data_IF_976527314438
#
_entry.id   IF_976527314438
#
_cell.length_a   1.000
_cell.length_b   1.000
_cell.length_c   1.000
_cell.angle_alpha   90.00
_cell.angle_beta   90.00
_cell.angle_gamma   90.00
#
_symmetry.space_group_name_H-M   'P 1'
#
loop_
_entity.id
_entity.type
_entity.pdbx_description
1 polymer ?
#
# COMPACT_ATOMS: atom_id res chain seq x y z
N UNK A 1 -4.74 -4.30 12.05
CA UNK A 1 -4.41 -2.94 11.56
C UNK A 1 -5.14 -3.11 10.21
N UNK A 2 -5.06 -4.05 9.50
CA UNK A 2 -6.29 -4.10 8.51
C UNK A 2 -7.65 -4.02 8.92
N UNK A 3 -8.40 -4.31 9.49
CA UNK A 3 -9.61 -4.38 9.77
C UNK A 3 -9.50 -2.67 9.81
N UNK A 4 -8.80 -1.98 10.80
CA UNK A 4 -8.69 -0.70 11.11
C UNK A 4 -8.72 0.34 9.52
N UNK A 5 -7.88 -0.57 8.68
CA UNK A 5 -7.68 0.39 7.38
C UNK A 5 -9.52 0.04 6.18
N UNK A 6 -9.54 -1.22 6.55
CA UNK A 6 -10.94 -1.22 5.92
C UNK A 6 -11.94 -0.61 6.74
N UNK A 7 -12.08 -0.60 8.05
CA UNK A 7 -13.59 0.35 8.41
C UNK A 7 -12.87 1.97 7.68
N UNK A 8 -11.85 2.52 7.94
CA UNK A 8 -11.69 3.99 7.37
C UNK A 8 -11.90 3.68 5.70
N UNK A 9 -11.97 2.98 4.91
CA UNK A 9 -11.89 2.85 3.81
C UNK A 9 -13.46 2.90 3.55
N UNK A 10 -13.87 1.80 3.87
CA UNK A 10 -15.68 1.65 4.27
C UNK A 10 -16.41 3.27 4.54
N UNK A 11 -15.54 3.66 5.23
CA UNK A 11 -16.81 5.13 6.32
C UNK A 11 -16.32 6.30 5.41
N UNK A 12 -14.34 6.13 5.13
CA UNK A 12 -14.44 7.95 4.31
C UNK A 12 -14.94 7.61 3.28
N UNK A 13 -15.01 9.29 2.87
CA UNK A 13 -15.23 9.07 0.98
C UNK A 13 -14.05 8.77 0.17
N UNK A 14 -14.39 8.46 -1.14
CA UNK A 14 -13.60 7.35 -1.37
C UNK A 14 -12.61 8.20 -2.60
N UNK A 15 -13.34 9.24 -2.96
CA UNK A 15 -12.64 10.53 -3.91
C UNK A 15 -11.41 10.75 -4.11
N UNK A 16 -10.77 10.68 -2.67
CA UNK A 16 -8.92 11.24 -2.48
C UNK A 16 -8.46 9.91 -2.94
N UNK A 17 -9.23 8.75 -2.62
CA UNK A 17 -8.61 6.95 -2.74
C UNK A 17 -8.26 7.31 -4.30
N UNK A 18 -9.67 7.33 -5.35
CA UNK A 18 -9.85 7.20 -6.47
C UNK A 18 -9.12 7.95 -7.34
N UNK A 19 -8.55 9.71 -6.63
CA UNK A 19 -7.62 10.18 -7.50
C UNK A 19 -6.16 10.14 -7.44
N UNK A 20 -6.19 9.46 -5.83
CA UNK A 20 -4.62 8.64 -5.58
C UNK A 20 -4.31 7.70 -6.67
N UNK A 21 -5.18 6.76 -7.28
CA UNK A 21 -5.28 5.46 -8.53
C UNK A 21 -5.34 5.97 -9.88
N UNK A 22 -6.07 7.38 -10.16
CA UNK A 22 -5.75 7.69 -11.62
C UNK A 22 -7.42 7.24 -12.10
N UNK A 23 -8.24 6.96 -10.96
CA UNK A 23 -9.71 6.11 -11.59
C UNK A 23 -10.57 7.65 -11.83
N UNK A 24 -11.23 7.53 -12.86
CA UNK A 24 -12.31 8.62 -12.95
C UNK A 24 -13.61 7.82 -12.86
N UNK A 25 -14.07 7.93 -11.76
CA UNK A 25 -15.63 7.14 -11.92
C UNK A 25 -16.46 7.31 -10.04
N UNK A 26 -17.25 7.79 -9.97
CA UNK A 26 -18.64 7.81 -9.08
C UNK A 26 -18.82 6.78 -7.89
N UNK A 27 -18.48 6.94 -6.89
CA UNK A 27 -18.18 6.01 -5.67
C UNK A 27 -19.23 6.49 -4.68
N UNK A 28 -20.45 6.33 -4.47
CA UNK A 28 -21.44 6.94 -3.64
C UNK A 28 -21.49 6.40 -1.79
N UNK A 29 -21.07 5.13 -1.94
CA UNK A 29 -21.14 4.07 -0.93
C UNK A 29 -19.84 4.93 -0.02
N UNK A 30 -20.62 5.54 1.05
CA UNK A 30 -19.43 6.02 2.41
C UNK A 30 -20.35 6.46 3.48
N UNK A 31 -19.71 6.33 4.48
CA UNK A 31 -20.21 6.54 6.06
C UNK A 31 -20.34 5.52 6.83
N UNK A 32 -20.23 6.05 8.36
CA UNK A 32 -20.22 4.57 9.37
C UNK A 32 -21.16 3.95 9.56
N UNK A 33 -20.70 2.74 9.63
CA UNK A 33 -21.63 1.50 9.73
C UNK A 33 -22.39 1.70 11.31
N UNK A 34 -23.86 1.11 11.21
CA UNK A 34 -24.25 1.16 12.50
C UNK A 34 -23.70 -0.04 13.50
N UNK A 35 -23.15 -0.79 12.51
CA UNK A 35 -23.54 -2.78 13.13
C UNK A 35 -22.45 -3.29 11.93
N UNK A 36 -21.82 -3.65 12.77
CA UNK A 36 -20.35 -5.29 11.90
C UNK A 36 -21.10 -5.86 12.06
N UNK A 37 -21.14 -7.21 11.12
CA UNK A 37 -21.37 -8.26 11.29
C UNK A 37 -20.45 -8.98 11.03
N UNK A 38 -19.56 -10.41 11.91
CA UNK A 38 -18.16 -10.69 12.07
C UNK A 38 -18.20 -12.41 12.45
N UNK A 39 -16.70 -12.74 11.22
CA UNK A 39 -17.00 -14.11 11.95
C UNK A 39 -16.40 -13.94 13.24
N UNK A 40 -15.77 -15.58 14.35
CA UNK A 40 -15.15 -15.53 14.76
C UNK A 40 -13.49 -15.40 14.97
N UNK A 41 -13.23 -15.04 13.66
CA UNK A 41 -11.76 -14.57 13.54
C UNK A 41 -10.37 -13.98 14.69
N UNK A 42 -9.35 -14.20 15.12
CA UNK A 42 -8.97 -13.95 16.18
C UNK A 42 -8.42 -11.88 16.06
N UNK A 43 -8.74 -11.18 14.71
CA UNK A 43 -8.86 -10.42 14.40
C UNK A 43 -9.66 -9.37 14.71
N UNK A 44 -10.97 -9.91 14.54
CA UNK A 44 -12.48 -9.18 15.25
C UNK A 44 -12.52 -8.87 16.36
N UNK A 45 -11.31 -9.70 17.35
CA UNK A 45 -11.80 -9.71 18.67
C UNK A 45 -10.55 -9.03 19.06
N UNK A 46 -9.60 -7.90 18.70
CA UNK A 46 -8.61 -7.26 18.98
C UNK A 46 -9.39 -6.19 19.78
N UNK A 47 -8.57 -5.45 21.03
CA UNK A 47 -8.91 -4.39 21.74
C UNK A 47 -9.02 -3.19 20.59
N UNK A 48 -8.63 -3.18 20.02
CA UNK A 48 -8.36 -1.76 18.90
C UNK A 48 -9.65 -1.76 18.23
N UNK A 49 -9.56 -2.71 17.45
CA UNK A 49 -11.92 -2.82 16.88
C UNK A 49 -12.49 -2.60 17.98
N UNK A 50 -12.84 -2.80 19.46
CA UNK A 50 -13.48 -3.03 20.00
C UNK A 50 -13.64 -1.40 20.58
N UNK A 51 -12.53 -0.71 20.73
CA UNK A 51 -12.55 0.56 21.25
C UNK A 51 -12.87 1.63 20.42
N UNK A 52 -12.23 1.14 19.37
CA UNK A 52 -12.69 2.46 18.00
C UNK A 52 -14.33 1.74 17.64
N UNK A 53 -14.68 0.64 17.53
CA UNK A 53 -16.36 0.44 17.37
C UNK A 53 -16.77 1.52 18.67
N UNK A 54 -16.71 1.58 19.88
CA UNK A 54 -17.25 1.76 20.73
C UNK A 54 -17.50 3.12 21.45
N UNK A 55 -15.79 3.83 20.67
CA UNK A 55 -15.99 5.53 20.44
C UNK A 55 -17.01 6.34 19.25
N UNK A 56 -17.35 4.79 18.37
CA UNK A 56 -17.67 6.15 16.82
C UNK A 56 -19.34 5.10 17.15
N UNK A 57 -19.77 4.18 17.84
CA UNK A 57 -21.47 4.01 18.28
C UNK A 57 -21.68 2.91 17.31
N UNK A 58 -20.66 1.69 17.04
CA UNK A 58 -20.85 1.11 16.13
C UNK A 58 -20.74 -0.50 16.87
N UNK A 59 -22.05 -1.06 16.27
CA UNK A 59 -21.90 -2.57 17.16
C UNK A 59 -21.45 -3.65 16.40
N UNK A 60 -20.57 -4.57 17.92
CA UNK A 60 -20.00 -5.90 17.16
C UNK A 60 -21.19 -6.70 17.08
N UNK A 61 -21.66 -7.31 16.24
CA UNK A 61 -22.34 -8.49 16.10
C UNK A 61 -21.51 -9.78 15.78
N UNK A 62 -21.37 -10.90 16.37
CA UNK A 62 -20.79 -12.21 15.93
C UNK A 62 -21.47 -13.33 16.09
N UNK A 63 -20.67 -14.09 14.95
CA UNK A 63 -22.02 -15.09 14.20
C UNK A 63 -21.76 -15.75 15.62
N UNK A 64 -23.20 -16.82 15.78
CA UNK A 64 -23.26 -17.66 16.80
C UNK A 64 -22.04 -19.40 16.27
N UNK A 65 -21.50 -19.37 17.38
CA UNK A 65 -20.39 -20.66 17.05
C UNK A 65 -21.29 -22.15 16.35
N UNK A 66 -20.06 -22.59 15.37
CA UNK A 66 -21.02 -23.32 14.59
C UNK A 66 -21.71 -23.83 13.48
N UNK A 67 -21.87 -21.86 12.91
CA UNK A 67 -23.01 -22.21 11.94
C UNK A 67 -22.82 -21.72 10.96
N UNK A 68 -21.57 -22.75 10.16
CA UNK A 68 -21.35 -21.77 8.66
C UNK A 68 -22.13 -21.05 7.43
N UNK A 69 -23.10 -21.75 7.72
CA UNK A 69 -24.07 -20.74 6.74
C UNK A 69 -24.43 -19.26 6.36
N UNK A 70 -24.06 -18.59 8.10
CA UNK A 70 -24.02 -17.10 7.72
C UNK A 70 -22.50 -16.45 7.09
N UNK A 71 -21.72 -17.15 6.31
CA UNK A 71 -21.06 -17.36 5.85
C UNK A 71 -21.13 -16.80 3.87
N UNK A 72 -21.80 -17.31 3.81
CA UNK A 72 -22.19 -17.57 2.16
C UNK A 72 -22.66 -16.45 1.51
N UNK A 73 -22.72 -15.21 2.48
CA UNK A 73 -22.71 -13.72 1.24
C UNK A 73 -21.28 -13.62 1.11
N UNK A 74 -20.40 -13.56 2.37
CA UNK A 74 -19.21 -13.14 2.22
C UNK A 74 -18.54 -14.30 1.15
N UNK A 75 -18.20 -15.17 1.14
CA UNK A 75 -17.69 -16.38 0.45
C UNK A 75 -18.34 -16.21 -1.17
N UNK A 76 -19.60 -15.86 -1.67
CA UNK A 76 -20.21 -15.50 -2.68
C UNK A 76 -19.22 -13.77 -3.32
N UNK A 77 -19.12 -12.99 -2.63
CA UNK A 77 -18.41 -11.74 -3.36
C UNK A 77 -16.63 -12.27 -3.30
N UNK A 78 -16.37 -13.19 -2.38
CA UNK A 78 -15.10 -13.35 -2.46
C UNK A 78 -14.51 -14.38 -4.23
N UNK A 79 -15.82 -15.06 -3.78
CA UNK A 79 -15.54 -15.68 -5.15
C UNK A 79 -15.75 -15.02 -6.39
N UNK A 80 -16.34 -14.09 -6.32
CA UNK A 80 -16.97 -13.26 -7.85
C UNK A 80 -15.12 -12.62 -7.93
N UNK A 81 -14.87 -11.98 -7.02
CA UNK A 81 -13.75 -11.25 -7.14
C UNK A 81 -12.49 -12.02 -7.46
N UNK A 82 -12.42 -13.42 -6.70
CA UNK A 82 -11.60 -14.48 -7.28
C UNK A 82 -11.49 -14.51 -8.75
N UNK A 83 -12.99 -14.81 -9.26
CA UNK A 83 -13.00 -15.04 -10.92
C UNK A 83 -12.81 -13.68 -11.82
N UNK A 84 -13.01 -12.47 -11.67
CA UNK A 84 -12.84 -11.38 -12.06
C UNK A 84 -10.96 -11.42 -12.01
N UNK A 85 -10.25 -11.91 -11.08
CA UNK A 85 -9.08 -11.65 -11.31
C UNK A 85 -8.22 -12.93 -11.70
N UNK A 86 -9.19 -14.14 -12.27
CA UNK A 86 -8.41 -15.11 -12.19
C UNK A 86 -8.78 -15.24 -13.88
N UNK A 87 -9.74 -14.38 -14.48
CA UNK A 87 -10.12 -14.16 -15.57
C UNK A 87 -9.02 -12.95 -16.55
N UNK A 88 -9.03 -11.83 -15.82
CA UNK A 88 -8.42 -11.19 -16.37
C UNK A 88 -6.95 -10.88 -16.21
N UNK A 89 -6.68 -11.37 -14.88
CA UNK A 89 -5.21 -11.06 -15.04
C UNK A 89 -3.90 -12.23 -15.44
N UNK A 90 -3.04 -11.46 -15.90
CA UNK A 90 -1.91 -12.85 -15.82
C UNK A 90 -0.96 -12.59 -14.73
N UNK A 91 -0.63 -14.18 -14.43
CA UNK A 91 0.00 -14.73 -13.79
C UNK A 91 -0.26 -15.41 -12.24
N UNK A 92 -1.66 -15.39 -12.28
CA UNK A 92 -2.61 -15.60 -11.00
C UNK A 92 -2.11 -17.33 -10.36
N UNK A 93 -1.73 -17.25 -9.69
CA UNK A 93 -2.05 -18.65 -9.01
C UNK A 93 -3.78 -19.39 -8.92
N UNK A 94 -3.83 -20.04 -10.04
CA UNK A 94 -5.20 -20.79 -9.91
C UNK A 94 -5.75 -21.50 -8.56
N UNK A 95 -6.85 -21.58 -8.20
CA UNK A 95 -7.32 -22.65 -6.74
C UNK A 95 -7.17 -24.06 -6.98
N UNK A 96 -6.88 -24.56 -8.12
CA UNK A 96 -6.71 -26.05 -7.83
C UNK A 96 -4.85 -26.41 -8.40
N UNK A 97 -4.42 -27.20 -7.77
CA UNK A 97 -3.18 -27.87 -7.61
C UNK A 97 -2.94 -28.18 -9.60
N UNK A 98 -4.06 -28.97 -10.34
CA UNK A 98 -4.42 -29.37 -10.89
C UNK A 98 -3.95 -28.98 -12.54
N UNK A 99 -5.22 -27.68 -12.03
CA UNK A 99 -5.07 -26.24 -13.21
C UNK A 99 -3.66 -25.71 -12.96
N UNK A 100 -2.56 -25.69 -11.99
CA UNK A 100 -1.36 -24.80 -11.97
C UNK A 100 -0.43 -25.64 -12.96
N UNK A 101 -0.03 -27.14 -13.27
CA UNK A 101 0.36 -27.52 -14.07
C UNK A 101 1.63 -27.43 -14.40
N UNK A 102 2.11 -26.61 -15.55
CA UNK A 102 3.72 -25.97 -16.19
C UNK A 102 3.41 -24.61 -15.69
N UNK A 103 2.24 -23.99 -15.09
CA UNK A 103 2.23 -22.63 -15.53
C UNK A 103 3.33 -21.72 -14.34
N UNK A 104 4.11 -21.03 -14.52
CA UNK A 104 4.73 -20.29 -14.09
C UNK A 104 4.50 -19.00 -14.10
N UNK A 105 3.63 -18.79 -12.52
CA UNK A 105 3.05 -17.67 -11.91
C UNK A 105 4.16 -16.62 -11.92
N UNK A 106 5.02 -16.77 -11.21
CA UNK A 106 6.32 -16.12 -10.98
C UNK A 106 6.82 -15.43 -11.61
N UNK A 107 7.50 -15.83 -12.91
CA UNK A 107 7.51 -15.45 -14.21
C UNK A 107 6.42 -14.90 -15.19
N UNK A 108 5.33 -14.68 -14.60
CA UNK A 108 4.14 -14.06 -15.35
C UNK A 108 3.88 -12.86 -14.38
N UNK A 109 4.15 -12.51 -13.51
CA UNK A 109 4.00 -11.86 -12.06
C UNK A 109 4.10 -10.51 -13.15
N UNK A 110 2.99 -9.77 -13.86
CA UNK A 110 3.39 -8.63 -14.66
C UNK A 110 2.74 -7.18 -14.42
N UNK A 111 2.17 -7.01 -13.05
CA UNK A 111 1.31 -6.47 -12.28
C UNK A 111 2.30 -5.62 -10.77
N UNK A 112 2.24 -4.47 -10.86
CA UNK A 112 2.82 -4.15 -9.31
C UNK A 112 1.55 -4.10 -8.87
N UNK A 113 1.91 -3.54 -7.25
CA UNK A 113 0.95 -3.56 -6.39
C UNK A 113 -0.11 -2.59 -6.41
N UNK A 114 0.56 -1.35 -7.08
CA UNK A 114 -0.92 0.07 -8.03
C UNK A 114 -1.37 -0.08 -8.68
N UNK A 115 -0.48 -1.04 -9.64
CA UNK A 115 -1.57 -1.23 -10.84
C UNK A 115 -2.39 -2.33 -10.15
N UNK A 116 -2.38 -3.13 -9.60
CA UNK A 116 -3.35 -4.55 -9.10
C UNK A 116 -4.29 -3.42 -7.86
N UNK A 117 -4.19 -2.73 -7.21
CA UNK A 117 -5.20 -1.81 -6.86
C UNK A 117 -6.14 -0.76 -7.49
N UNK A 118 -5.43 -0.10 -9.36
CA UNK A 118 -6.14 0.77 -9.66
C UNK A 118 -6.92 -0.64 -10.63
N UNK A 119 -6.59 -1.95 -10.83
CA UNK A 119 -7.81 -2.40 -11.80
C UNK A 119 -8.84 -3.00 -11.15
N UNK A 120 -8.44 -3.36 -9.35
CA UNK A 120 -9.35 -4.05 -8.25
C UNK A 120 -10.48 -3.15 -8.32
N UNK A 121 -9.78 -1.93 -8.04
CA UNK A 121 -10.86 -0.90 -8.28
C UNK A 121 -11.71 -0.32 -9.11
N UNK A 122 -11.56 -0.68 -10.47
CA UNK A 122 -12.54 -0.58 -12.07
C UNK A 122 -13.15 -1.94 -11.26
N UNK A 123 -12.81 -2.87 -11.14
CA UNK A 123 -13.54 -3.67 -11.42
C UNK A 123 -14.64 -4.11 -10.20
N UNK A 124 -14.15 -3.71 -9.00
CA UNK A 124 -14.93 -3.50 -8.06
C UNK A 124 -16.31 -2.43 -8.56
N UNK A 125 -15.55 -1.44 -9.34
CA UNK A 125 -16.62 -0.08 -9.70
C UNK A 125 -17.57 -0.99 -10.53
N UNK A 126 -17.23 -1.91 -11.91
CA UNK A 126 -18.28 -2.23 -12.56
C UNK A 126 -18.96 -3.24 -11.94
N UNK A 127 -18.69 -3.88 -10.77
CA UNK A 127 -19.59 -5.22 -9.52
C UNK A 127 -20.61 -4.08 -9.83
N UNK A 128 -20.47 -2.84 -9.06
CA UNK A 128 -21.15 -2.08 -8.55
C UNK A 128 -22.53 -1.39 -9.42
N UNK A 129 -21.86 -1.41 -10.41
CA UNK A 129 -22.55 -0.35 -11.85
C UNK A 129 -23.30 -1.90 -12.33
N UNK A 130 -23.12 -3.15 -12.25
CA UNK A 130 -23.78 -3.93 -13.21
C UNK A 130 -25.24 -4.50 -11.94
N UNK A 131 -25.72 -5.22 -13.11
CA UNK A 131 -27.04 -5.60 -12.38
C UNK A 131 -27.01 -6.90 -11.80
N UNK A 132 -26.97 -6.78 -10.25
CA UNK A 132 -26.68 -8.46 -9.35
C UNK A 132 -27.72 -9.33 -9.47
N UNK A 133 -28.02 -10.60 -9.77
CA UNK A 133 -28.52 -11.42 -10.26
C UNK A 133 -29.59 -11.63 -8.73
N UNK A 134 -29.56 -11.28 -7.36
CA UNK A 134 -30.11 -11.27 -5.94
C UNK A 134 -30.64 -9.88 -5.77
N UNK A 135 -30.14 -9.06 -6.14
CA UNK A 135 -31.06 -7.84 -6.30
C UNK A 135 -31.77 -6.81 -7.32
N UNK A 136 -31.84 -7.53 -8.45
CA UNK A 136 -32.03 -6.95 -9.79
C UNK A 136 -32.03 -6.32 -10.36
N UNK A 137 -30.76 -5.21 -9.68
CA UNK A 137 -30.56 -4.07 -10.25
C UNK A 137 -28.84 -3.96 -9.65
N UNK A 138 -28.99 -2.56 -10.49
CA UNK A 138 -27.18 -2.16 -9.72
C UNK A 138 -27.13 -1.93 -8.32
N UNK A 139 -26.11 -3.04 -7.48
CA UNK A 139 -25.73 -2.30 -5.84
C UNK A 139 -25.48 -0.60 -5.86
N UNK A 140 -25.04 -0.11 -6.56
CA UNK A 140 -24.88 1.24 -6.37
C UNK A 140 -26.66 2.18 -6.53
N UNK A 141 -27.57 1.43 -7.48
CA UNK A 141 -28.90 2.19 -7.72
C UNK A 141 -29.36 1.76 -6.44
N UNK A 142 -29.41 0.03 -5.92
CA UNK A 142 -29.48 0.07 -4.23
C UNK A 142 -29.46 1.26 -3.34
N UNK A 143 -28.16 1.43 -3.38
CA UNK A 143 -27.64 2.22 -2.42
C UNK A 143 -28.28 3.62 -2.58
N UNK A 144 -28.30 4.21 -3.37
CA UNK A 144 -28.93 5.49 -3.64
C UNK A 144 -30.36 5.47 -3.07
N UNK A 145 -31.31 4.48 -3.48
CA UNK A 145 -32.95 4.13 -3.17
C UNK A 145 -32.63 4.13 -1.67
N UNK A 146 -31.88 3.43 -0.59
CA UNK A 146 -31.87 3.50 0.34
C UNK A 146 -31.21 4.81 1.47
N UNK A 147 -30.54 5.24 0.64
CA UNK A 147 -29.97 6.86 0.84
C UNK A 147 -31.26 7.81 0.96
N UNK A 148 -31.98 7.67 -0.08
CA UNK A 148 -33.29 8.03 0.11
C UNK A 148 -34.45 8.40 1.25
N UNK A 149 -34.55 7.05 1.10
CA UNK A 149 -35.34 6.46 1.64
C UNK A 149 -35.03 6.44 3.77
N UNK A 150 -33.70 6.73 3.58
CA UNK A 150 -33.68 6.19 5.38
C UNK A 150 -32.29 7.43 5.94
N UNK A 151 -32.29 8.32 4.71
CA UNK A 151 -30.52 9.06 4.99
C UNK A 151 -29.90 9.24 4.62
N UNK A 152 -28.40 9.89 4.62
CA UNK A 152 -26.98 9.06 4.32
C UNK A 152 -26.80 9.29 5.61
N UNK A 153 -25.68 7.98 5.53
CA UNK A 153 -24.81 7.50 6.66
C UNK A 153 -23.73 8.40 6.97
N UNK A 154 -23.84 8.51 9.03
CA UNK A 154 -22.81 9.44 9.15
C UNK A 154 -21.59 9.78 8.85
N UNK A 155 -21.40 10.79 8.32
CA UNK A 155 -20.07 11.25 7.48
C UNK A 155 -18.50 11.19 8.13
N UNK A 156 -17.52 10.26 8.00
CA UNK A 156 -16.18 10.76 8.83
C UNK A 156 -15.92 11.66 8.53
N UNK A 157 -15.62 12.82 9.37
CA UNK A 157 -15.19 14.25 8.96
C UNK A 157 -13.81 14.88 9.26
N UNK A 158 -12.74 13.53 10.10
CA UNK A 158 -11.80 13.21 9.80
C UNK A 158 -10.91 11.62 9.95
N UNK A 159 -10.50 12.18 8.43
CA UNK A 159 -10.07 10.50 8.21
C UNK A 159 -8.97 9.61 8.95
N UNK A 160 -8.21 11.18 9.43
CA UNK A 160 -6.75 10.42 10.39
C UNK A 160 -7.34 10.00 11.73
N UNK A 161 -8.22 11.26 12.19
CA UNK A 161 -8.57 10.92 13.40
C UNK A 161 -9.42 9.68 13.83
N UNK A 162 -10.01 9.26 12.80
CA UNK A 162 -11.22 8.07 12.46
C UNK A 162 -10.23 6.70 12.51
N UNK A 163 -9.42 6.74 11.63
CA UNK A 163 -7.98 5.52 12.17
C UNK A 163 -7.36 5.57 13.05
N UNK A 164 -6.97 6.79 13.57
CA UNK A 164 -6.19 6.55 14.79
C UNK A 164 -6.92 5.46 15.64
N UNK A 165 -8.40 5.60 16.04
CA UNK A 165 -9.27 4.87 16.92
C UNK A 165 -8.79 3.22 16.75
N UNK A 166 -9.15 3.02 15.22
CA UNK A 166 -8.31 1.50 15.34
C UNK A 166 -7.21 1.04 15.44
N UNK A 167 -6.02 1.87 15.24
CA UNK A 167 -4.79 1.66 15.09
C UNK A 167 -4.41 0.28 16.13
N UNK A 168 -3.35 -0.39 16.28
CA UNK A 168 -2.69 -0.90 17.55
C UNK A 168 -3.07 -0.33 18.66
N UNK A 169 -2.91 -1.11 19.74
CA UNK A 169 -2.68 -0.10 20.77
C UNK A 169 -1.46 -0.77 21.51
N UNK A 170 -0.76 0.29 22.19
CA UNK A 170 0.54 -0.30 23.05
C UNK A 170 -0.06 0.40 24.44
N UNK A 171 0.84 -0.02 25.81
CA UNK A 171 0.74 0.52 27.10
C UNK A 171 2.34 0.96 27.07
N UNK A 172 2.64 2.03 27.42
CA UNK A 172 3.90 2.82 27.96
C UNK A 172 4.07 3.20 29.01
N UNK A 173 4.77 3.37 30.08
CA UNK A 173 5.07 4.28 31.09
C UNK A 173 5.65 5.63 30.77
N UNK A 174 5.54 6.90 31.10
CA UNK A 174 5.95 8.06 30.40
C UNK A 174 7.18 8.67 31.33
N UNK A 175 8.88 8.66 30.90
CA UNK A 175 9.79 8.86 31.81
C UNK A 175 10.03 10.32 31.38
N UNK A 176 10.92 10.69 32.25
CA UNK A 176 11.32 12.16 32.03
C UNK A 176 11.94 12.62 30.31
N UNK A 177 12.25 11.52 29.90
CA UNK A 177 12.84 12.00 28.51
C UNK A 177 11.95 11.43 27.17
N UNK A 178 10.40 11.36 27.73
CA UNK A 178 9.16 10.72 26.87
C UNK A 178 8.84 9.53 27.04
N UNK A 179 8.03 9.14 25.85
CA UNK A 179 8.05 7.60 25.37
C UNK A 179 9.50 6.37 24.96
N UNK A 180 9.77 5.67 25.11
CA UNK A 180 10.37 4.39 24.70
C UNK A 180 9.87 3.51 24.27
N UNK A 181 9.66 3.31 22.80
CA UNK A 181 9.14 2.21 22.39
C UNK A 181 9.80 1.34 21.43
N UNK A 182 10.20 -0.08 21.63
CA UNK A 182 11.03 -0.42 20.16
C UNK A 182 12.28 0.00 20.12
N UNK A 183 13.27 0.31 21.19
CA UNK A 183 14.48 1.37 21.10
C UNK A 183 14.75 2.91 20.40
N UNK A 184 13.06 3.58 20.16
CA UNK A 184 13.11 4.69 19.27
C UNK A 184 12.43 5.20 20.30
N UNK A 185 12.83 6.91 20.46
CA UNK A 185 12.34 7.84 21.44
C UNK A 185 11.17 8.28 21.03
N UNK A 186 10.37 8.81 21.59
CA UNK A 186 9.48 9.91 21.01
C UNK A 186 9.00 10.88 22.11
N UNK A 187 9.22 12.21 21.34
CA UNK A 187 8.88 13.40 23.24
C UNK A 187 7.86 14.51 21.61
N UNK A 188 7.46 15.38 22.54
CA UNK A 188 7.18 16.49 21.96
C UNK A 188 6.70 17.74 23.83
N UNK A 189 7.04 18.60 23.23
CA UNK A 189 6.97 19.73 24.28
C UNK A 189 5.88 19.54 25.21
N UNK A 190 4.66 18.91 24.31
CA UNK A 190 3.07 19.19 25.07
C UNK A 190 3.20 17.77 26.21
N UNK A 191 4.53 16.86 26.23
CA UNK A 191 3.70 15.98 26.70
C UNK A 191 4.54 16.69 28.45
N UNK A 192 5.28 18.10 28.58
CA UNK A 192 5.80 18.73 29.95
C UNK A 192 4.76 18.54 31.11
N UNK A 193 3.80 18.81 30.86
CA UNK A 193 2.39 19.15 32.04
C UNK A 193 2.42 17.52 32.39
N UNK A 194 2.11 16.48 31.51
CA UNK A 194 2.67 15.19 32.08
C UNK A 194 3.67 14.66 32.36
N UNK A 195 5.01 14.94 32.27
CA UNK A 195 6.45 14.44 32.58
C UNK A 195 6.16 15.11 34.05
N UNK A 196 5.54 16.22 34.19
CA UNK A 196 5.69 16.99 35.60
C UNK A 196 5.00 16.46 36.62
N UNK A 197 3.72 15.64 36.30
CA UNK A 197 3.21 14.69 37.38
C UNK A 197 3.34 13.00 36.55
N UNK A 198 4.06 12.85 36.00
CA UNK A 198 4.00 11.51 35.58
C UNK A 198 3.89 10.08 36.52
N UNK A 199 4.00 10.65 38.15
CA UNK A 199 3.80 9.14 38.90
C UNK A 199 2.10 9.07 39.07
N UNK A 200 1.46 9.94 38.60
CA UNK A 200 -0.07 10.30 39.06
C UNK A 200 -0.62 8.71 38.23
N UNK A 201 0.13 8.50 37.03
CA UNK A 201 -0.61 7.63 35.70
C UNK A 201 0.76 6.92 35.83
N UNK A 202 0.24 5.28 35.78
CA UNK A 202 0.99 3.74 36.11
C UNK A 202 1.26 3.89 34.52
N UNK A 203 0.58 3.99 33.38
CA UNK A 203 1.00 3.75 32.24
C UNK A 203 -0.26 4.99 31.27
N UNK A 204 0.18 5.17 29.66
CA UNK A 204 -0.83 5.91 28.75
C UNK A 204 -1.05 4.83 27.75
N UNK A 205 -1.70 4.89 27.08
CA UNK A 205 -2.42 4.24 25.91
C UNK A 205 -1.92 4.75 24.92
N UNK A 206 -1.21 4.29 23.86
CA UNK A 206 -0.66 4.62 23.08
C UNK A 206 -1.21 3.51 21.66
N UNK A 207 -1.62 4.85 20.87
CA UNK A 207 -1.78 3.96 19.23
C UNK A 207 -0.62 4.34 18.14
N UNK A 208 -0.37 3.46 17.35
CA UNK A 208 0.90 3.02 16.72
C UNK A 208 0.50 2.51 15.30
N UNK A 209 0.34 3.23 14.43
CA UNK A 209 0.44 2.84 12.86
C UNK A 209 2.13 1.90 12.21
N UNK A 210 1.84 0.61 12.44
CA UNK A 210 3.01 0.12 11.74
C UNK A 210 3.38 0.43 10.06
N UNK A 211 2.85 0.96 9.73
CA UNK A 211 3.04 1.26 8.22
C UNK A 211 3.43 2.28 8.49
N UNK A 212 3.60 3.17 9.41
CA UNK A 212 4.75 4.84 9.34
C UNK A 212 4.29 4.86 11.19
N UNK A 213 5.99 4.31 11.79
CA UNK A 213 6.03 4.72 12.81
C UNK A 213 6.56 5.85 13.34
N UNK A 214 6.80 6.69 12.55
CA UNK A 214 7.52 8.23 12.72
C UNK A 214 6.73 8.73 13.78
N UNK A 215 5.38 8.40 14.40
CA UNK A 215 4.75 9.06 15.10
C UNK A 215 3.65 8.18 15.76
N UNK A 216 3.48 8.50 17.12
CA UNK A 216 2.71 7.45 17.91
C UNK A 216 1.49 8.81 18.62
N UNK A 217 0.34 8.44 18.58
CA UNK A 217 -0.84 9.20 19.59
C UNK A 217 -1.08 8.54 21.17
N UNK A 218 -0.87 9.36 21.73
CA UNK A 218 -0.71 9.17 23.30
C UNK A 218 -2.35 10.07 23.50
N UNK A 219 -3.23 8.62 24.08
CA UNK A 219 -4.61 9.03 24.63
C UNK A 219 -4.18 10.05 26.20
N UNK A 220 -4.90 10.85 26.07
CA UNK A 220 -4.65 12.05 26.94
C UNK A 220 -5.29 11.53 28.77
N UNK A 221 -4.57 11.41 29.72
CA UNK A 221 -5.23 10.52 30.63
C UNK A 221 -6.50 10.64 31.10
N UNK A 222 -6.61 12.01 30.99
CA UNK A 222 -8.02 12.78 31.77
C UNK A 222 -8.68 12.99 30.23
N UNK A 223 -8.67 13.16 29.21
CA UNK A 223 -9.35 13.95 28.10
C UNK A 223 -9.89 12.16 27.41
N UNK A 224 -10.17 12.40 26.33
CA UNK A 224 -10.95 11.73 25.25
C UNK A 224 -9.92 11.84 24.00
N UNK A 225 -9.42 12.78 23.60
CA UNK A 225 -8.29 12.84 22.21
C UNK A 225 -6.69 12.63 22.46
N UNK A 226 -6.46 12.09 21.26
CA UNK A 226 -4.87 11.97 20.78
C UNK A 226 -4.12 12.57 20.61
N UNK A 227 -3.06 13.04 21.28
CA UNK A 227 -2.11 13.57 21.37
C UNK A 227 -1.05 13.25 20.24
N UNK A 228 -1.07 13.78 19.12
CA UNK A 228 0.75 13.01 18.29
C UNK A 228 1.78 13.37 18.85
N UNK A 229 2.84 12.48 18.94
CA UNK A 229 4.19 12.57 19.62
C UNK A 229 5.12 12.00 18.45
N UNK A 230 5.65 12.77 17.58
CA UNK A 230 6.96 12.29 16.48
C UNK A 230 8.02 11.83 17.13
N UNK A 231 9.01 11.23 16.92
CA UNK A 231 10.22 11.04 17.17
C UNK A 231 10.87 11.96 18.03
N UNK A 232 11.60 12.27 19.07
CA UNK A 232 12.33 12.57 19.34
C UNK A 232 13.36 13.49 18.61
N UNK A 233 14.14 12.56 17.95
CA UNK A 233 15.37 12.82 16.54
C UNK A 233 14.14 13.02 15.72
N UNK A 234 13.94 14.58 15.26
CA UNK A 234 13.24 14.75 13.81
C UNK A 234 13.56 14.84 12.57
N UNK A 235 15.00 14.47 12.64
CA UNK A 235 15.98 14.25 11.49
C UNK A 235 15.82 12.82 10.74
N UNK A 236 15.40 11.31 11.88
CA UNK A 236 14.97 10.33 11.16
C UNK A 236 14.03 9.83 10.61
N UNK A 237 13.90 9.05 9.43
CA UNK A 237 13.10 9.64 8.31
C UNK A 237 11.61 8.36 8.39
N UNK A 238 10.70 8.29 7.64
CA UNK A 238 9.84 7.63 8.13
C UNK A 238 10.29 6.13 8.08
N UNK A 239 9.96 4.83 9.33
CA UNK A 239 10.06 3.47 8.90
C UNK A 239 9.06 3.03 9.24
N UNK A 240 8.47 1.79 8.65
CA UNK A 240 7.67 0.64 8.77
C UNK A 240 8.20 -0.32 10.07
N UNK A 241 7.11 -0.31 10.89
CA UNK A 241 7.59 -1.70 11.98
C UNK A 241 8.00 -2.80 11.69
N UNK A 242 7.98 -2.93 10.21
CA UNK A 242 8.39 -4.26 9.58
C UNK A 242 9.97 -4.18 9.88
N UNK A 243 10.59 -2.99 8.82
CA UNK A 243 11.32 -2.30 8.76
C UNK A 243 12.59 -2.48 9.98
N UNK A 244 12.04 -1.78 10.98
CA UNK A 244 12.63 -2.15 12.47
C UNK A 244 12.72 -3.30 12.79
N UNK A 245 11.48 -3.73 12.93
CA UNK A 245 12.12 -5.58 13.38
C UNK A 245 13.02 -6.13 12.47
N UNK A 246 13.34 -5.95 11.46
CA UNK A 246 14.22 -6.39 10.30
C UNK A 246 15.61 -5.84 10.95
N UNK A 247 15.81 -5.09 10.89
CA UNK A 247 17.27 -4.43 11.31
C UNK A 247 17.23 -4.68 13.16
N UNK A 248 16.44 -4.35 13.79
CA UNK A 248 16.42 -5.50 15.19
C UNK A 248 17.16 -6.93 15.06
N UNK A 249 16.32 -7.91 14.18
CA UNK A 249 16.89 -9.16 13.69
C UNK A 249 18.31 -9.28 13.31
N UNK A 250 18.82 -8.07 12.30
CA UNK A 250 19.87 -8.61 11.98
C UNK A 250 20.86 -7.55 12.95
N UNK A 251 20.69 -6.79 13.77
CA UNK A 251 21.51 -6.26 14.74
C UNK A 251 21.95 -7.26 15.93
N UNK A 252 20.93 -7.86 15.91
CA UNK A 252 21.26 -9.18 17.38
C UNK A 252 22.17 -10.44 16.45
N UNK A 253 21.88 -10.67 15.27
CA UNK A 253 22.52 -11.83 14.48
C UNK A 253 24.04 -11.42 14.38
N UNK A 254 24.01 -10.04 14.62
CA UNK A 254 25.24 -9.36 14.72
C UNK A 254 26.24 -9.52 15.82
N UNK A 255 25.75 -9.81 17.12
CA UNK A 255 26.41 -10.17 18.39
C UNK A 255 25.78 -8.03 19.23
N UNK A 256 25.50 -7.80 18.51
CA UNK A 256 24.91 -6.55 19.22
C UNK A 256 24.46 -6.78 20.62
N UNK A 257 24.72 -6.50 21.48
CA UNK A 257 23.77 -6.56 22.83
C UNK A 257 22.60 -5.40 23.27
N UNK A 258 23.24 -4.43 22.99
CA UNK A 258 23.06 -3.32 23.46
C UNK A 258 22.73 -2.27 22.05
N UNK A 259 21.18 -2.23 21.64
CA UNK A 259 21.05 -1.77 20.54
C UNK A 259 20.73 -0.27 20.54
N UNK A 260 21.26 0.69 19.98
CA UNK A 260 21.05 1.61 20.20
C UNK A 260 20.28 2.49 18.94
N UNK A 261 19.08 3.89 19.47
CA UNK A 261 18.63 3.78 17.81
C UNK A 261 19.36 4.85 16.78
N UNK A 262 20.63 4.79 17.07
CA UNK A 262 20.68 5.61 15.79
C UNK A 262 21.55 4.29 15.29
N UNK A 263 22.07 3.18 15.42
CA UNK A 263 22.70 2.10 14.83
C UNK A 263 21.10 1.54 14.06
N UNK A 264 20.03 0.89 15.19
CA UNK A 264 18.93 0.60 14.58
C UNK A 264 18.75 1.66 13.17
N UNK A 265 18.61 3.05 12.87
CA UNK A 265 18.11 3.72 11.98
C UNK A 265 19.37 3.28 10.72
N UNK A 266 20.57 3.47 11.05
CA UNK A 266 21.92 3.35 10.22
C UNK A 266 21.71 1.96 9.39
N UNK A 267 21.17 0.96 10.16
CA UNK A 267 20.56 -0.86 9.62
C UNK A 267 19.52 -0.53 8.86
N UNK A 268 18.62 0.34 9.12
CA UNK A 268 17.86 0.62 8.64
C UNK A 268 18.12 1.28 6.72
N UNK A 269 18.87 2.38 7.13
CA UNK A 269 19.16 2.67 5.90
C UNK A 269 20.02 2.20 5.09
N UNK A 270 21.18 1.06 5.33
CA UNK A 270 21.67 0.25 4.85
C UNK A 270 21.03 -1.12 4.07
N UNK A 271 20.16 -1.47 4.37
CA UNK A 271 18.99 -2.65 4.13
C UNK A 271 18.13 -1.85 3.29
N UNK A 272 18.06 -0.53 2.88
CA UNK A 272 17.02 0.08 1.65
C UNK A 272 17.94 0.32 0.64
N UNK A 273 19.47 0.77 0.81
CA UNK A 273 20.06 0.95 0.04
C UNK A 273 20.60 -0.49 -1.02
N UNK A 274 20.53 -1.37 -0.36
CA UNK A 274 20.62 -2.44 -0.53
C UNK A 274 19.16 -3.20 -1.61
N UNK A 275 18.72 -2.76 -0.87
CA UNK A 275 16.90 -3.03 -1.47
C UNK A 275 17.19 -2.03 -3.10
N UNK A 276 17.15 -1.06 -3.23
CA UNK A 276 17.36 0.12 -4.43
C UNK A 276 18.38 -0.59 -4.74
N UNK A 277 19.63 -0.67 -4.82
CA UNK A 277 20.90 -0.97 -5.47
C UNK A 277 20.60 -2.03 -6.29
N UNK A 278 20.04 -3.39 -5.73
CA UNK A 278 19.36 -4.50 -6.57
C UNK A 278 18.31 -4.19 -7.50
N UNK A 279 17.63 -3.16 -7.14
CA UNK A 279 16.62 -3.37 -7.79
C UNK A 279 16.44 -2.62 -9.40
N UNK A 280 17.57 -1.60 -8.95
CA UNK A 280 18.16 -1.14 -10.24
C UNK A 280 19.24 -1.97 -11.05
N UNK A 281 19.67 -2.79 -10.24
CA UNK A 281 20.65 -3.79 -11.10
C UNK A 281 19.41 -4.85 -11.79
N UNK A 282 18.57 -5.21 -10.91
CA UNK A 282 17.27 -6.18 -12.08
C UNK A 282 16.73 -5.50 -13.29
N UNK A 283 16.58 -3.94 -13.38
CA UNK A 283 15.90 -2.71 -14.21
C UNK A 283 16.99 -2.99 -15.66
N UNK A 284 18.42 -2.95 -14.97
CA UNK A 284 19.03 -3.02 -16.04
C UNK A 284 19.49 -4.11 -16.73
N UNK A 285 19.13 -5.16 -16.37
CA UNK A 285 19.34 -6.39 -16.50
C UNK A 285 18.24 -6.94 -17.17
N UNK A 286 17.45 -6.72 -17.25
CA UNK A 286 16.18 -6.66 -17.82
C UNK A 286 16.22 -6.07 -19.29
N UNK A 287 16.13 -4.56 -19.21
CA UNK A 287 16.76 -3.46 -20.56
C UNK A 287 17.92 -4.03 -21.12
N UNK A 288 18.65 -4.90 -20.83
CA UNK A 288 19.40 -5.60 -21.80
C UNK A 288 19.53 -6.51 -22.22
N UNK A 289 18.64 -7.20 -21.63
CA UNK A 289 17.80 -8.46 -22.33
C UNK A 289 16.98 -8.24 -23.13
N UNK A 290 15.78 -7.00 -23.04
CA UNK A 290 14.92 -6.49 -24.06
C UNK A 290 16.02 -5.98 -24.91
N UNK A 291 16.72 -5.50 -25.46
CA UNK A 291 18.09 -4.83 -26.21
C UNK A 291 18.69 -5.90 -26.83
N UNK A 292 18.90 -7.22 -26.63
CA UNK A 292 19.52 -7.89 -27.19
C UNK A 292 18.48 -9.13 -27.71
N UNK A 293 16.96 -9.10 -27.37
CA UNK A 293 15.80 -9.85 -27.98
C UNK A 293 15.51 -9.08 -29.43
N UNK A 294 15.86 -7.41 -28.88
CA UNK A 294 15.03 -6.79 -30.42
C UNK A 294 15.82 -7.05 -31.14
N UNK A 295 17.67 -7.30 -31.31
CA UNK A 295 18.63 -7.87 -32.28
C UNK A 295 17.87 -9.47 -32.85
N UNK A 296 17.47 -9.61 -32.24
CA UNK A 296 16.78 -11.18 -33.00
C UNK A 296 15.88 -10.89 -33.78
N UNK A 297 14.98 -10.18 -32.98
CA UNK A 297 13.65 -9.91 -33.80
C UNK A 297 13.50 -9.00 -35.15
N UNK A 298 14.61 -8.03 -35.51
CA UNK A 298 14.71 -7.54 -36.92
C UNK A 298 14.93 -9.10 -37.71
N UNK A 299 14.29 -9.02 -38.40
CA UNK A 299 14.13 -9.78 -39.84
C UNK A 299 15.64 -8.82 -40.74
N UNK A 300 16.45 -9.63 -40.94
CA UNK A 300 17.55 -9.58 -41.57
C UNK A 300 17.13 -8.39 -42.69
N UNK A 301 18.01 -7.35 -42.40
CA UNK A 301 17.77 -5.91 -43.54
C UNK A 301 18.62 -6.66 -44.22
N UNK A 302 17.68 -6.46 -45.83
CA UNK A 302 18.18 -6.51 -47.00
C UNK A 302 19.77 -6.03 -46.96
N UNK A 303 20.84 -7.07 -47.35
CA UNK A 303 21.94 -6.76 -47.57
C UNK A 303 22.15 -5.31 -48.47
N UNK A 304 22.74 -4.29 -47.26
CA UNK A 304 22.75 -2.48 -48.28
C UNK A 304 23.19 -3.55 -49.29
N UNK A 305 22.82 -2.64 -50.39
CA UNK A 305 23.48 -3.06 -52.04
C UNK A 305 24.26 -1.79 -51.62
N UNK A 306 25.63 -1.65 -52.32
CA UNK A 306 26.94 -0.74 -52.04
C UNK A 306 25.87 -0.20 -53.34
N UNK A 307 25.85 1.30 -53.26
CA UNK A 307 25.04 1.90 -54.33
C UNK A 307 25.95 1.72 -55.96
N UNK A 308 25.16 1.19 -56.44
CA UNK A 308 26.05 1.07 -57.89
C UNK A 308 26.78 1.95 -58.41
N UNK A 309 28.28 2.02 -58.66
CA UNK A 309 28.95 3.21 -59.26
C UNK A 309 28.85 3.02 -60.39
N UNK A 310 28.18 4.27 -61.18
CA UNK A 310 27.51 3.90 -62.25
C UNK A 310 29.25 5.22 -62.62
N UNK A 311 30.44 4.12 -62.99
CA UNK A 311 31.18 4.67 -64.02
C UNK A 311 30.87 3.97 -65.51
N UNK A 312 29.73 4.84 -66.05
CA UNK A 312 30.68 5.46 -67.37
C UNK A 312 29.56 6.64 -67.78
N UNK A 313 29.66 7.94 -67.67
CA UNK A 313 29.27 8.95 -68.43
C UNK A 313 31.15 9.81 -68.85
N UNK A 314 31.26 9.22 -70.34
CA UNK A 314 32.33 10.13 -70.84
C UNK A 314 32.23 11.39 -71.33
N UNK A 315 32.20 11.95 -70.02
CA UNK A 315 31.90 13.46 -70.41
C UNK A 315 31.92 14.43 -69.41
N UNK A 316 32.99 14.22 -68.59
CA UNK A 316 33.53 15.39 -67.66
C UNK A 316 34.96 15.58 -67.71
N UNK A 317 35.68 15.82 -68.04
CA UNK A 317 37.02 16.65 -68.18
C UNK A 317 36.52 17.98 -68.24
N UNK A 318 36.43 18.99 -66.82
CA UNK A 318 36.53 20.44 -66.51
C UNK A 318 35.96 20.41 -65.33
N UNK A 319 35.89 19.90 -64.51
CA UNK A 319 35.39 20.03 -63.01
C UNK A 319 36.72 20.46 -61.54
N UNK A 320 36.97 21.58 -61.10
CA UNK A 320 38.09 21.76 -60.38
C UNK A 320 37.86 20.97 -59.19
N UNK A 321 39.16 20.52 -58.55
CA UNK A 321 39.31 20.22 -57.39
C UNK A 321 38.43 20.42 -56.02
N UNK A 322 37.32 19.74 -55.30
CA UNK A 322 36.85 20.30 -54.04
C UNK A 322 37.47 20.09 -53.14
N UNK A 323 37.48 21.30 -52.48
CA UNK A 323 38.47 21.57 -51.35
C UNK A 323 38.17 20.74 -50.27
N UNK A 324 38.91 20.46 -49.16
CA UNK A 324 38.64 20.08 -48.00
C UNK A 324 38.00 20.65 -46.77
N UNK A 325 36.95 19.82 -46.73
CA UNK A 325 36.10 20.85 -45.17
C UNK A 325 37.30 20.92 -44.14
N UNK A 326 36.97 21.87 -43.51
CA UNK A 326 38.40 22.35 -42.27
C UNK A 326 37.09 22.03 -41.17
N UNK A 327 36.65 21.47 -40.65
CA UNK A 327 35.79 21.65 -39.70
C UNK A 327 35.55 19.91 -38.79
N UNK A 328 36.93 19.78 -37.55
CA UNK A 328 36.71 19.16 -36.68
C UNK A 328 36.21 19.62 -35.36
N UNK A 329 34.63 19.05 -35.16
CA UNK A 329 34.61 19.30 -34.31
C UNK A 329 34.36 18.14 -33.02
N UNK A 330 34.96 17.81 -31.84
CA UNK A 330 34.92 16.45 -31.50
C UNK A 330 33.66 16.79 -30.61
N UNK A 331 32.64 15.87 -30.11
CA UNK A 331 32.45 15.52 -29.07
C UNK A 331 32.26 13.89 -28.83
#
# INVERSE_FOLDING_TARGET
VSVGLCLVHVACDKRPWLEGLNVEMDWQMSGKPLLLYLDNAAEFKSEALRRGCEQHGIRLDYRPLGQPHYGGIVERIIGTAMQMIHDELPGTTFSNPDQRGDYDSENKAALTLRELERWLTLAVGTYHGSVHNGLLQPPAARWAEAVARVGVPAVVTRATSFLVDFLPILRRTLTRTGFVIDHIHYYADALKPWIARRERWPSFLIRRDPRDISRIWVLEPEGQHYLEIPYRTLSHPAVTLWEQRQALAKLRQQGREQVDESALFRMIGQMREIVTSAQKATRKARRDADRRQHLKTSARPDKPVPPDTDIADPQADNLPPAKPFDQIEEW
#
